data_IF_504187338975
#
_entry.id   IF_504187338975
#
_cell.length_a   1.000
_cell.length_b   1.000
_cell.length_c   1.000
_cell.angle_alpha   90.00
_cell.angle_beta   90.00
_cell.angle_gamma   90.00
#
_symmetry.space_group_name_H-M   'P 1'
#
loop_
_entity.id
_entity.type
_entity.pdbx_description
1 polymer ?
#
# COMPACT_ATOMS: atom_id res chain seq x y z
N UNK A 1 6.03 -14.63 1.91
CA UNK A 1 5.33 -15.27 0.77
C UNK A 1 5.82 -14.26 -0.40
N UNK A 2 5.67 -14.47 -2.13
CA UNK A 2 6.24 -13.67 -2.53
C UNK A 2 6.10 -12.02 -2.83
N UNK A 3 4.80 -11.85 -2.45
CA UNK A 3 4.78 -10.53 -2.35
C UNK A 3 5.22 -9.90 -0.84
N UNK A 4 5.60 -10.38 0.40
CA UNK A 4 6.46 -9.82 1.53
C UNK A 4 8.24 -9.82 0.68
N UNK A 5 8.30 -11.10 0.15
CA UNK A 5 10.00 -10.47 -0.52
C UNK A 5 9.78 -9.43 -1.50
N UNK A 6 8.95 -9.12 -2.46
CA UNK A 6 9.01 -7.79 -3.59
C UNK A 6 8.74 -6.65 -2.51
N UNK A 7 8.45 -6.43 -1.28
CA UNK A 7 7.95 -5.58 -0.72
C UNK A 7 9.24 -5.18 0.22
N UNK A 8 9.87 -5.77 0.90
CA UNK A 8 11.46 -5.89 1.49
C UNK A 8 12.18 -5.57 0.22
N UNK A 9 12.40 -5.93 -1.08
CA UNK A 9 13.18 -5.61 -2.35
C UNK A 9 12.83 -3.85 -2.35
N UNK A 10 11.63 -3.51 -2.59
CA UNK A 10 11.65 -2.19 -2.95
C UNK A 10 11.43 -1.58 -1.81
N UNK A 11 11.54 -1.75 -0.74
CA UNK A 11 11.66 -0.96 0.69
C UNK A 11 12.78 -0.85 0.63
N UNK A 12 14.15 -1.62 0.44
CA UNK A 12 15.70 -1.26 0.12
C UNK A 12 16.06 -0.54 -0.89
N UNK A 13 15.03 -0.58 -2.08
CA UNK A 13 15.41 0.03 -2.97
C UNK A 13 14.94 1.59 -2.78
N UNK A 14 14.25 1.76 -2.37
CA UNK A 14 13.50 3.05 -2.01
C UNK A 14 14.36 3.94 -1.34
N UNK A 15 14.95 3.10 -0.38
CA UNK A 15 15.70 4.29 0.87
C UNK A 15 17.19 4.87 0.07
N UNK A 16 17.17 3.97 -1.49
CA UNK A 16 18.63 4.57 -2.40
C UNK A 16 17.31 5.58 -3.33
N UNK A 17 17.04 5.25 -3.75
CA UNK A 17 16.07 5.86 -4.85
C UNK A 17 14.39 6.24 -4.84
N UNK A 18 14.10 6.97 -4.01
CA UNK A 18 12.52 6.94 -3.29
C UNK A 18 11.51 7.34 -4.54
N UNK A 19 12.09 8.42 -5.77
CA UNK A 19 11.51 8.79 -6.65
C UNK A 19 10.79 7.61 -7.89
N UNK A 20 11.91 6.97 -7.86
CA UNK A 20 11.88 5.49 -8.74
C UNK A 20 11.08 4.46 -8.03
N UNK A 21 11.20 4.15 -6.86
CA UNK A 21 10.66 3.39 -6.51
C UNK A 21 9.47 3.13 -5.41
N UNK A 22 9.10 4.24 -4.74
CA UNK A 22 7.86 5.00 -3.91
C UNK A 22 6.73 4.22 -4.68
N UNK A 23 6.38 4.47 -5.91
CA UNK A 23 5.38 3.95 -6.51
C UNK A 23 5.13 2.57 -6.64
N UNK A 24 5.94 2.22 -6.90
CA UNK A 24 6.12 0.07 -6.85
C UNK A 24 5.69 -0.41 -5.76
N UNK A 25 6.51 0.00 -4.70
CA UNK A 25 6.55 0.37 -3.11
C UNK A 25 4.89 -0.23 -2.90
N UNK A 26 4.49 1.36 -2.67
CA UNK A 26 2.78 1.43 -2.75
C UNK A 26 2.13 0.13 -3.74
N UNK A 27 2.39 0.38 -4.74
CA UNK A 27 1.69 -1.02 -5.38
C UNK A 27 1.61 -2.61 -4.53
N UNK A 28 2.63 -2.69 -4.11
CA UNK A 28 3.50 -3.85 -3.22
C UNK A 28 2.63 -3.74 -2.04
N UNK A 29 2.83 -3.03 -1.61
CA UNK A 29 2.38 -2.86 -0.28
C UNK A 29 0.26 -3.05 -0.45
N UNK A 30 -0.51 -2.17 -1.69
CA UNK A 30 -1.55 -2.61 -1.37
C UNK A 30 -2.00 -4.43 -1.66
N UNK A 31 -1.27 -4.63 -2.74
CA UNK A 31 -1.57 -6.30 -3.32
C UNK A 31 -0.94 -7.32 -1.98
N UNK A 32 -0.41 -6.77 -1.04
CA UNK A 32 -0.32 -7.57 0.49
C UNK A 32 -1.40 -7.30 1.19
N UNK A 33 -1.54 -5.97 1.50
CA UNK A 33 -2.72 -6.27 2.56
C UNK A 33 -3.85 -7.06 1.88
N UNK A 34 -4.04 -7.03 0.44
CA UNK A 34 -5.28 -8.31 -0.31
C UNK A 34 -4.61 -9.72 0.10
N UNK A 35 -3.61 -9.77 -0.10
CA UNK A 35 -2.52 -11.19 0.95
C UNK A 35 -2.76 -11.80 1.72
N UNK A 36 -2.65 -10.61 2.33
CA UNK A 36 -2.88 -10.45 3.86
C UNK A 36 -4.32 -10.92 5.00
N UNK A 37 -5.33 -9.86 4.41
CA UNK A 37 -6.84 -10.57 4.32
C UNK A 37 -7.18 -11.75 3.75
N UNK A 38 -7.05 -12.13 2.86
CA UNK A 38 -7.33 -13.35 2.26
C UNK A 38 -6.74 -14.71 2.84
N UNK A 39 -5.58 -14.15 3.90
CA UNK A 39 -5.03 -15.14 4.71
C UNK A 39 -6.08 -14.85 5.99
N UNK A 40 -7.24 -13.95 6.04
CA UNK A 40 -7.43 -13.48 7.22
C UNK A 40 -6.60 -12.88 8.73
N UNK A 41 -5.46 -12.35 8.03
CA UNK A 41 -4.12 -11.52 8.56
C UNK A 41 -4.77 -9.72 8.92
N UNK A 42 -6.03 -9.61 9.19
CA UNK A 42 -6.40 -8.35 9.05
C UNK A 42 -5.82 -7.44 9.27
N UNK A 43 -5.19 -7.44 10.63
CA UNK A 43 -4.51 -6.37 11.41
C UNK A 43 -3.14 -5.96 10.53
N UNK A 44 -2.39 -6.78 9.71
CA UNK A 44 -1.53 -6.76 9.52
C UNK A 44 -1.92 -6.54 7.58
N UNK A 45 -3.05 -7.03 7.57
CA UNK A 45 -3.11 -6.03 6.38
C UNK A 45 -4.12 -5.04 6.10
N UNK A 46 -4.03 -4.26 7.44
CA UNK A 46 -4.76 -2.80 7.52
C UNK A 46 -3.48 -1.75 7.91
N UNK A 47 -2.51 -2.89 8.22
CA UNK A 47 -0.69 -2.12 8.43
C UNK A 47 -0.78 -1.78 7.07
N UNK A 48 -0.36 -2.42 5.85
CA UNK A 48 -0.01 -2.53 5.00
C UNK A 48 -0.47 -1.84 3.92
N UNK A 49 -1.90 -1.14 3.76
CA UNK A 49 -2.68 -0.46 3.14
C UNK A 49 -2.39 0.64 3.63
N UNK A 50 -2.37 1.16 5.00
CA UNK A 50 -1.78 2.40 5.65
C UNK A 50 -0.71 3.11 5.42
N UNK A 51 0.13 1.80 5.12
CA UNK A 51 1.64 2.47 4.30
C UNK A 51 1.32 2.83 2.65
N UNK A 52 0.69 1.96 2.25
CA UNK A 52 0.49 2.26 0.64
C UNK A 52 -0.28 3.65 0.19
N UNK A 53 -1.25 3.85 1.60
CA UNK A 53 -2.02 5.24 1.60
C UNK A 53 -1.27 5.89 1.21
N UNK A 54 -0.55 6.51 2.57
CA UNK A 54 0.39 7.47 3.06
C UNK A 54 1.61 7.44 1.67
N UNK A 55 2.23 6.23 1.22
CA UNK A 55 3.35 6.78 0.26
C UNK A 55 2.79 7.43 -1.60
N UNK A 56 1.25 7.02 -1.31
CA UNK A 56 0.46 7.35 -2.48
C UNK A 56 -0.43 9.07 -2.33
N UNK A 57 -0.48 9.12 -1.19
CA UNK A 57 -0.53 10.74 -0.57
C UNK A 57 0.54 11.02 -1.27
N UNK A 58 1.87 11.09 -0.67
CA UNK A 58 2.72 11.76 -0.83
C UNK A 58 3.13 12.21 -2.69
N UNK A 59 2.70 10.81 -3.28
CA UNK A 59 2.99 10.84 -4.47
C UNK A 59 2.21 12.06 -5.25
N UNK A 60 0.78 11.80 -4.90
CA UNK A 60 -0.38 13.00 -5.22
C UNK A 60 -0.26 13.91 -5.34
N UNK A 61 1.03 14.66 -4.00
CA UNK A 61 1.06 16.05 -3.99
C UNK A 61 1.61 16.48 -4.87
N UNK A 62 2.73 15.58 -5.49
CA UNK A 62 3.93 15.88 -6.65
C UNK A 62 3.03 15.36 -8.16
N UNK A 63 2.53 14.50 -8.39
CA UNK A 63 1.65 14.00 -9.88
C UNK A 63 1.01 13.99 -9.56
N UNK A 64 -0.89 14.72 -9.36
CA UNK A 64 -1.90 14.47 -8.98
C UNK A 64 -2.10 13.60 -10.03
N UNK A 65 -2.15 14.10 -11.38
CA UNK A 65 -3.14 13.32 -12.54
C UNK A 65 -2.42 11.73 -12.25
N UNK A 66 -1.32 11.77 -12.08
CA UNK A 66 -0.81 10.45 -11.81
C UNK A 66 -1.13 9.29 -11.07
N UNK A 67 -1.21 9.69 -9.62
CA UNK A 67 -0.93 9.11 -8.58
C UNK A 67 -2.64 9.32 -7.62
N UNK A 68 -3.47 10.31 -8.22
CA UNK A 68 -4.89 10.16 -7.22
C UNK A 68 -5.66 8.80 -8.06
N UNK A 69 -5.57 8.40 -8.78
CA UNK A 69 -6.51 7.42 -9.29
C UNK A 69 -5.64 5.91 -8.17
N UNK A 70 -5.03 5.68 -8.11
CA UNK A 70 -4.16 4.76 -7.04
C UNK A 70 -4.36 5.21 -5.80
N UNK A 71 -4.39 6.01 -5.28
CA UNK A 71 -4.56 6.56 -3.72
C UNK A 71 -6.31 5.99 -3.78
N UNK A 72 -7.07 6.62 -4.76
CA UNK A 72 -8.51 6.70 -4.33
C UNK A 72 -8.77 5.34 -4.15
N UNK A 73 -8.11 3.89 -5.32
CA UNK A 73 -7.99 2.77 -4.50
C UNK A 73 -7.56 2.21 -3.44
N UNK A 74 -6.33 2.79 -2.87
CA UNK A 74 -5.71 2.49 -1.47
C UNK A 74 -6.53 2.92 -0.76
N UNK A 75 -6.88 3.94 -0.80
CA UNK A 75 -7.97 4.51 0.17
C UNK A 75 -9.35 3.08 0.40
N UNK A 76 -9.76 3.46 -0.59
CA UNK A 76 -10.95 2.04 -0.89
C UNK A 76 -11.15 1.07 -0.32
N UNK A 77 -9.94 0.26 -0.23
CA UNK A 77 -9.28 -0.51 0.06
C UNK A 77 -9.25 -0.79 1.58
N UNK A 78 -8.18 -0.04 2.40
CA UNK A 78 -8.28 0.76 3.24
C UNK A 78 -9.76 0.77 4.38
N UNK A 79 -10.61 1.59 3.81
CA UNK A 79 -11.71 1.03 4.10
C UNK A 79 -12.73 -0.17 4.52
N UNK A 80 -12.19 -0.52 3.28
CA UNK A 80 -12.58 -2.34 3.53
C UNK A 80 -11.86 -3.20 5.15
N UNK A 81 -10.52 -2.30 4.67
CA UNK A 81 -9.86 -3.65 5.98
C UNK A 81 -10.19 -3.02 7.37
N UNK A 82 -10.46 -1.70 7.34
CA UNK A 82 -10.85 -1.03 8.81
C UNK A 82 -12.45 -2.11 8.83
N UNK A 83 -13.49 -2.14 7.73
CA UNK A 83 -14.10 -2.74 7.91
C UNK A 83 -14.58 -3.94 8.64
N UNK A 84 -13.21 -5.08 8.28
CA UNK A 84 -13.29 -6.06 8.40
C UNK A 84 -12.89 -6.38 9.87
N UNK A 85 -12.12 -5.16 10.67
CA UNK A 85 -11.91 -5.24 11.91
C UNK A 85 -12.98 -4.85 12.82
N UNK A 86 -14.20 -4.32 12.36
CA UNK A 86 -15.19 -3.56 13.14
C UNK A 86 -15.12 -2.49 13.15
N UNK A 87 -14.04 -1.38 12.40
CA UNK A 87 -13.68 -0.42 13.13
C UNK A 87 -14.32 0.60 11.95
N UNK A 88 -15.38 1.51 11.79
CA UNK A 88 -15.75 2.21 11.13
C UNK A 88 -15.45 3.87 11.56
#
# INVERSE_FOLDING_TARGET
>A
TAITRAVEIRETLARQRPDTFLPALATSLNNQSNHLADLGRRGEALTAITRAVGTYETLAVQQPDAFLPDLAMALNNQSIRLADLGRR
#
